data_IF_580560519688
#
_entry.id   IF_580560519688
#
_cell.length_a   1.000
_cell.length_b   1.000
_cell.length_c   1.000
_cell.angle_alpha   90.00
_cell.angle_beta   90.00
_cell.angle_gamma   90.00
#
_symmetry.space_group_name_H-M   'P 1'
#
loop_
_entity.id
_entity.type
_entity.pdbx_description
1 polymer ?
#
# COMPACT_ATOMS: atom_id res chain seq x y z
N UNK A 1 2.75 14.83 1.59
CA UNK A 1 2.55 13.64 1.19
C UNK A 1 1.09 13.48 1.03
N UNK A 2 0.33 13.43 -0.53
CA UNK A 2 -0.97 13.08 -0.70
C UNK A 2 -1.26 11.47 -1.08
N UNK A 3 -2.60 11.29 -0.36
CA UNK A 3 -2.79 9.53 -1.12
C UNK A 3 -2.81 9.86 -2.60
N UNK A 4 -3.41 8.59 -3.21
CA UNK A 4 -3.09 8.05 -4.76
C UNK A 4 -4.35 7.64 -4.96
N UNK A 5 -4.90 7.87 -6.09
CA UNK A 5 -6.00 7.32 -6.11
C UNK A 5 -5.96 6.25 -7.57
N UNK A 6 -7.17 5.05 -7.83
CA UNK A 6 -6.80 4.13 -8.44
C UNK A 6 -6.67 4.23 -10.10
N UNK A 7 -6.52 5.55 -10.25
CA UNK A 7 -6.02 6.12 -11.63
C UNK A 7 -4.49 6.50 -12.13
N UNK A 8 -4.26 7.14 -11.15
CA UNK A 8 -2.84 6.85 -10.83
C UNK A 8 -1.54 6.41 -10.71
N UNK A 9 -2.39 5.30 -9.85
CA UNK A 9 -1.57 4.12 -9.43
C UNK A 9 -1.50 2.79 -11.04
N UNK A 10 -2.89 2.92 -11.66
CA UNK A 10 -2.69 2.23 -12.90
C UNK A 10 -1.85 2.35 -13.60
N UNK A 11 -1.83 3.88 -14.15
CA UNK A 11 -0.89 4.58 -14.79
C UNK A 11 0.71 3.84 -14.76
N UNK A 12 0.86 4.06 -13.49
CA UNK A 12 2.35 3.90 -13.01
C UNK A 12 2.67 2.24 -13.14
N UNK A 13 1.54 1.20 -12.56
CA UNK A 13 1.78 -0.02 -12.83
C UNK A 13 1.71 -0.25 -14.40
N UNK A 14 1.07 0.58 -15.28
CA UNK A 14 0.99 -0.17 -16.73
C UNK A 14 2.22 -0.10 -17.20
N UNK A 15 2.88 1.58 -16.64
CA UNK A 15 4.20 2.19 -17.76
C UNK A 15 5.44 1.09 -16.74
N UNK A 16 5.59 0.44 -15.93
CA UNK A 16 6.84 -0.60 -15.34
C UNK A 16 7.15 0.10 -14.39
N UNK A 17 6.68 0.95 -14.00
CA UNK A 17 7.14 2.38 -12.67
C UNK A 17 7.48 1.16 -11.72
N UNK A 18 8.78 0.90 -11.02
CA UNK A 18 9.34 0.63 -10.22
C UNK A 18 10.21 1.33 -8.80
N UNK A 19 9.49 2.84 -9.18
CA UNK A 19 10.50 3.74 -8.41
C UNK A 19 9.34 3.63 -6.60
N UNK A 20 8.56 2.97 -6.29
CA UNK A 20 8.01 2.77 -4.85
C UNK A 20 7.76 1.38 -4.67
N UNK A 21 8.04 1.49 -3.02
CA UNK A 21 7.57 0.34 -2.86
C UNK A 21 5.97 0.13 -2.07
N UNK A 22 4.93 -1.07 -3.11
CA UNK A 22 4.16 -1.39 -3.08
C UNK A 22 3.54 -1.99 -2.17
N UNK A 23 2.84 -1.74 -1.05
CA UNK A 23 2.62 -3.14 0.21
C UNK A 23 0.79 -3.64 0.09
N UNK A 24 0.59 -4.10 0.60
CA UNK A 24 -0.69 -4.82 0.83
C UNK A 24 -1.05 -5.44 2.27
N UNK A 25 -1.47 -4.75 3.13
CA UNK A 25 -1.96 -4.51 4.14
C UNK A 25 -3.22 -5.65 4.87
N UNK A 26 -3.98 -6.51 3.85
CA UNK A 26 -4.71 -7.13 3.88
C UNK A 26 -4.21 -8.56 4.87
N UNK A 27 -5.07 -9.77 5.10
CA UNK A 27 -4.91 -10.31 4.95
C UNK A 27 -4.56 -11.72 4.55
N UNK A 28 -3.49 -12.62 4.32
CA UNK A 28 -3.59 -13.71 3.06
C UNK A 28 -4.07 -14.48 2.74
N UNK A 29 -5.66 -14.59 3.21
CA UNK A 29 -6.62 -15.06 2.12
C UNK A 29 -6.96 -13.87 1.30
N UNK A 30 -7.44 -12.94 1.77
CA UNK A 30 -7.26 -11.87 1.06
C UNK A 30 -6.98 -11.48 -0.31
N UNK A 31 -5.18 -11.67 -0.08
CA UNK A 31 -4.52 -11.61 -0.97
C UNK A 31 -4.43 -12.37 -1.85
N UNK A 32 -5.16 -13.83 -1.46
CA UNK A 32 -4.48 -15.15 -2.44
C UNK A 32 -5.83 -15.28 -3.23
N UNK A 33 -7.07 -14.28 -2.85
CA UNK A 33 -8.33 -14.49 -4.15
C UNK A 33 -7.93 -13.40 -4.94
N UNK A 34 -7.67 -12.17 -5.09
CA UNK A 34 -7.44 -11.15 -5.65
C UNK A 34 -6.16 -10.29 -5.14
N UNK A 35 -4.94 -9.77 -5.50
CA UNK A 35 -4.68 -8.87 -5.61
C UNK A 35 -4.07 -7.83 -6.28
N UNK A 36 -3.06 -7.40 -6.32
CA UNK A 36 -2.92 -5.73 -7.30
C UNK A 36 -1.02 -6.12 -7.61
N UNK A 37 -0.71 -7.32 -6.77
CA UNK A 37 0.83 -7.31 -7.33
C UNK A 37 1.61 -6.53 -6.20
N UNK A 38 1.20 -6.02 -4.90
CA UNK A 38 1.59 -5.88 -4.03
C UNK A 38 2.55 -6.60 -3.29
N UNK A 39 3.67 -6.07 -2.55
CA UNK A 39 3.91 -6.94 -1.43
C UNK A 39 3.06 -7.57 -0.06
N UNK A 40 2.91 -8.42 0.35
CA UNK A 40 1.91 -8.81 1.37
C UNK A 40 2.57 -8.57 2.89
N UNK A 41 2.51 -7.42 3.45
CA UNK A 41 3.05 -7.26 5.05
C UNK A 41 1.29 -6.70 5.95
N UNK A 42 0.53 -8.12 5.62
CA UNK A 42 -0.70 -8.06 6.73
C UNK A 42 -0.86 -6.61 8.08
N UNK A 43 -1.35 -5.96 8.53
CA UNK A 43 -1.34 -4.86 9.36
C UNK A 43 -0.74 -4.84 10.36
N UNK A 44 -0.78 -6.14 11.16
CA UNK A 44 -0.43 -6.88 12.63
C UNK A 44 0.83 -6.99 12.11
N UNK A 45 1.82 -7.20 11.18
CA UNK A 45 3.38 -7.17 10.98
C UNK A 45 3.36 -6.10 10.43
N UNK A 46 2.66 -4.71 10.69
CA UNK A 46 3.63 -3.50 9.61
C UNK A 46 4.50 -3.35 11.17
N UNK A 47 4.54 -3.39 12.53
CA UNK A 47 5.19 -2.96 13.15
C UNK A 47 6.89 -3.67 12.86
N UNK A 48 6.86 -4.86 12.71
CA UNK A 48 8.06 -5.59 12.46
C UNK A 48 8.29 -5.60 11.58
N UNK A 49 7.76 -5.07 10.18
CA UNK A 49 8.49 -4.41 9.29
C UNK A 49 8.85 -3.30 8.88
N UNK A 50 8.55 -2.09 9.51
CA UNK A 50 9.05 -0.88 9.86
C UNK A 50 10.23 -0.52 10.77
N UNK A 51 10.89 -1.83 11.61
CA UNK A 51 12.21 -2.17 11.55
C UNK A 51 13.19 -3.10 11.58
N UNK A 52 12.45 -3.80 10.36
CA UNK A 52 12.97 -5.06 9.58
C UNK A 52 13.43 -3.96 8.42
N UNK A 53 12.65 -5.08 7.14
CA UNK A 53 12.09 -4.87 5.80
C UNK A 53 12.53 -3.67 5.81
N UNK A 54 11.73 -2.19 6.01
CA UNK A 54 11.19 -1.09 5.53
C UNK A 54 12.52 -0.47 6.04
N UNK A 55 13.16 -0.71 7.55
CA UNK A 55 13.89 0.18 7.96
C UNK A 55 14.63 1.47 7.36
N UNK A 56 15.33 0.91 6.13
CA UNK A 56 16.27 1.65 5.46
C UNK A 56 15.17 2.60 4.38
N UNK A 57 14.27 2.57 4.78
CA UNK A 57 13.33 2.72 3.49
C UNK A 57 12.13 4.28 3.94
N UNK A 58 12.96 4.74 4.95
CA UNK A 58 12.02 5.74 5.36
C UNK A 58 11.62 7.14 4.27
N UNK A 59 12.76 7.60 3.69
CA UNK A 59 12.61 8.72 2.87
C UNK A 59 12.11 7.81 1.58
N UNK A 60 11.52 6.41 1.14
CA UNK A 60 11.48 6.11 -0.51
C UNK A 60 9.78 6.16 -0.35
N UNK A 61 9.38 6.49 -1.58
CA UNK A 61 7.73 6.43 -1.66
C UNK A 61 7.17 5.05 -1.33
N UNK A 62 6.05 5.07 -0.51
CA UNK A 62 5.78 3.57 -0.38
C UNK A 62 3.98 3.65 -0.41
N UNK A 63 3.68 2.78 -1.20
CA UNK A 63 2.21 3.46 -1.69
C UNK A 63 1.28 2.04 -0.90
N UNK A 64 0.54 1.97 0.18
CA UNK A 64 -0.41 0.57 0.88
C UNK A 64 -1.60 0.80 0.46
N UNK A 65 -2.05 -0.05 0.78
CA UNK A 65 -3.56 -0.53 0.02
C UNK A 65 -3.89 -1.40 0.88
N UNK A 66 -5.23 -1.46 1.39
CA UNK A 66 -6.08 -2.67 1.65
C UNK A 66 -7.41 -2.67 0.68
N UNK A 67 -8.68 -3.33 1.18
CA UNK A 67 -9.39 -3.61 0.83
C UNK A 67 -10.54 -2.48 0.56
N UNK A 68 -10.43 -1.44 1.41
CA UNK A 68 -11.35 0.20 1.38
C UNK A 68 -10.75 1.22 1.15
N UNK A 69 -9.19 0.97 2.16
CA UNK A 69 -8.40 2.27 2.82
C UNK A 69 -8.30 2.24 3.94
N UNK A 70 -9.34 1.84 5.02
CA UNK A 70 -9.45 1.98 6.69
C UNK A 70 -8.08 1.12 7.21
N UNK A 71 -7.30 -0.08 7.12
CA UNK A 71 -6.87 -0.52 7.45
C UNK A 71 -5.41 0.06 6.83
N UNK A 72 -5.19 0.58 5.55
CA UNK A 72 -4.09 0.98 4.82
C UNK A 72 -4.13 2.30 5.11
N UNK A 73 -5.15 3.01 5.53
CA UNK A 73 -4.86 4.52 6.77
C UNK A 73 -4.15 4.13 8.09
N UNK A 74 -4.50 3.66 8.64
CA UNK A 74 -3.84 3.09 9.93
C UNK A 74 -2.47 2.83 9.86
N UNK A 75 -1.80 1.67 8.50
CA UNK A 75 -0.46 1.47 8.63
C UNK A 75 -0.05 2.67 8.19
N UNK A 76 -0.18 3.82 7.28
CA UNK A 76 0.19 5.31 6.93
C UNK A 76 0.46 5.34 8.36
N UNK A 77 -0.47 5.75 9.34
CA UNK A 77 -0.25 6.66 10.45
C UNK A 77 0.90 5.90 11.01
N UNK A 78 0.55 4.98 11.30
CA UNK A 78 2.24 4.41 12.08
C UNK A 78 3.20 4.55 11.57
N UNK A 79 3.68 4.15 10.44
CA UNK A 79 4.62 4.54 9.59
C UNK A 79 4.86 5.89 9.33
N UNK A 80 4.20 7.20 9.73
CA UNK A 80 4.81 8.19 9.51
C UNK A 80 5.00 8.77 11.17
N UNK A 81 4.51 7.70 12.15
CA UNK A 81 4.54 8.54 13.45
C UNK A 81 6.21 7.59 13.73
N UNK A 82 6.54 6.49 13.07
CA UNK A 82 8.12 6.13 12.75
C UNK A 82 8.75 6.69 12.18
N UNK A 83 8.57 7.97 11.26
CA UNK A 83 9.86 8.35 10.69
C UNK A 83 9.46 8.60 8.80
N UNK A 84 8.84 7.90 8.55
CA UNK A 84 8.11 7.80 7.26
C UNK A 84 8.16 8.70 6.65
N UNK A 85 8.27 9.19 5.54
CA UNK A 85 8.12 10.39 4.84
C UNK A 85 7.58 10.82 3.83
N UNK A 86 7.38 9.91 3.24
CA UNK A 86 6.44 9.55 1.80
C UNK A 86 5.48 8.62 1.85
N UNK A 87 4.58 8.37 2.84
CA UNK A 87 3.88 6.94 2.80
C UNK A 87 1.83 7.55 2.24
N UNK A 88 1.90 6.64 0.92
CA UNK A 88 0.42 6.98 0.23
C UNK A 88 -0.10 5.83 0.61
N UNK A 89 -1.69 6.61 0.80
CA UNK A 89 -2.64 5.37 0.81
C UNK A 89 -3.34 5.76 -0.80
N UNK A 90 -3.85 4.33 -0.79
CA UNK A 90 -4.61 4.19 -1.98
C UNK A 90 -6.37 4.11 -1.65
N UNK A 91 -6.72 5.71 -1.91
CA UNK A 91 -7.87 5.63 -1.81
C UNK A 91 -8.97 5.12 -2.22
N UNK A 92 -9.44 4.11 -1.54
CA UNK A 92 -10.96 3.40 -1.86
C UNK A 92 -10.33 2.46 -1.94
N UNK A 93 -8.92 1.71 -1.96
CA UNK A 93 -8.26 0.41 -1.52
C UNK A 93 -8.80 -0.43 -3.14
N UNK A 94 -8.95 -1.69 -2.81
CA UNK A 94 -9.05 -2.93 -4.11
C UNK A 94 -10.76 -2.57 -4.10
N UNK A 95 -12.13 -2.19 -3.65
CA UNK A 95 -12.71 -1.86 -3.85
C UNK A 95 -12.38 -0.90 -5.35
N UNK A 96 -12.63 0.26 -4.96
CA UNK A 96 -12.10 1.44 -5.78
C UNK A 96 -11.42 0.98 -7.20
N UNK A 97 -10.56 -0.13 -7.15
CA UNK A 97 -10.20 -1.07 -8.15
C UNK A 97 -10.58 -1.71 -8.81
N UNK A 98 -11.66 -2.49 -8.53
CA UNK A 98 -12.32 -3.13 -8.92
C UNK A 98 -13.82 -2.53 -9.60
N UNK A 99 -13.94 -1.52 -8.80
CA UNK A 99 -15.24 -0.59 -9.89
C UNK A 99 -15.01 0.21 -10.81
N UNK A 100 -13.58 0.53 -10.85
CA UNK A 100 -12.51 1.06 -12.08
C UNK A 100 -12.08 0.28 -13.09
N UNK A 101 -11.52 -0.71 -12.85
CA UNK A 101 -11.42 -1.71 -14.13
C UNK A 101 -11.13 -3.18 -14.03
N UNK A 102 -12.41 -3.69 -12.73
CA UNK A 102 -13.03 -4.79 -12.81
C UNK A 102 -11.90 -5.51 -12.01
N UNK A 103 -11.61 -6.87 -12.09
CA UNK A 103 -10.78 -7.12 -11.31
C UNK A 103 -11.66 -8.26 -10.71
#
# INVERSE_FOLDING_TARGET
MTDINVSELKKRLDTGDKSFIFIDVREPYEYAEFNLGAELIPLSTVPDAATGQLADHKNDEIIVHCRSGARSGNAKAFLVQMGFTNVRNLEGGVLAWQREFGG
#
